data_IF_213794326832
#
_entry.id   IF_213794326832
#
_cell.length_a   1.000
_cell.length_b   1.000
_cell.length_c   1.000
_cell.angle_alpha   90.00
_cell.angle_beta   90.00
_cell.angle_gamma   90.00
#
_symmetry.space_group_name_H-M   'P 1'
#
loop_
_entity.id
_entity.type
_entity.pdbx_description
1 polymer ?
#
# COMPACT_ATOMS: atom_id res chain seq x y z
N UNK A 1 -17.02 -5.73 -5.79
CA UNK A 1 -16.18 -4.73 -5.74
C UNK A 1 -15.39 -4.56 -6.55
N UNK A 2 -14.12 -5.46 -6.67
CA UNK A 2 -12.79 -4.86 -7.91
C UNK A 2 -13.72 -4.52 -9.13
N UNK A 3 -14.49 -4.49 -9.88
CA UNK A 3 -15.61 -4.03 -10.80
C UNK A 3 -15.33 -2.21 -10.36
N UNK A 4 -15.91 -1.85 -9.36
CA UNK A 4 -16.42 -0.53 -8.78
C UNK A 4 -14.57 -0.11 -8.98
N UNK A 5 -13.78 -0.65 -8.44
CA UNK A 5 -12.62 0.18 -8.36
C UNK A 5 -12.21 0.43 -9.25
N UNK A 6 -11.79 -0.84 -10.53
CA UNK A 6 -11.55 -0.40 -11.82
C UNK A 6 -12.66 0.70 -12.43
N UNK A 7 -13.78 0.51 -12.44
CA UNK A 7 -14.42 1.73 -12.85
C UNK A 7 -14.01 3.16 -12.40
N UNK A 8 -13.62 3.41 -11.42
CA UNK A 8 -12.95 4.72 -10.76
C UNK A 8 -12.03 5.07 -11.28
N UNK A 9 -11.11 3.62 -11.04
CA UNK A 9 -9.65 4.15 -11.97
C UNK A 9 -9.84 4.99 -13.09
N UNK A 10 -10.72 3.61 -14.00
CA UNK A 10 -10.84 4.62 -15.55
C UNK A 10 -11.40 5.83 -15.50
N UNK A 11 -12.67 5.99 -14.75
CA UNK A 11 -13.22 7.30 -14.99
C UNK A 11 -12.37 8.22 -14.43
N UNK A 12 -11.11 8.22 -13.44
CA UNK A 12 -10.67 9.49 -12.91
C UNK A 12 -9.50 9.40 -14.22
N UNK A 13 -8.82 8.30 -14.83
CA UNK A 13 -8.09 8.33 -15.77
C UNK A 13 -8.50 9.13 -17.29
N UNK A 14 -9.62 9.35 -17.14
CA UNK A 14 -10.42 10.44 -18.26
C UNK A 14 -10.42 11.64 -18.30
N UNK A 15 -10.70 11.60 -16.78
CA UNK A 15 -11.05 13.35 -15.94
C UNK A 15 -9.82 13.86 -16.47
N UNK A 16 -8.86 13.51 -15.95
CA UNK A 16 -7.61 13.78 -15.96
C UNK A 16 -7.09 14.23 -17.00
N UNK A 17 -7.00 13.24 -18.01
CA UNK A 17 -6.79 13.14 -19.79
C UNK A 17 -7.63 14.43 -20.55
N UNK A 18 -8.72 14.47 -20.24
CA UNK A 18 -9.99 15.65 -20.30
C UNK A 18 -9.70 17.24 -20.22
N UNK A 19 -8.94 17.06 -18.88
CA UNK A 19 -8.49 18.26 -17.98
C UNK A 19 -6.77 18.36 -18.07
N UNK A 20 -5.91 18.08 -19.42
CA UNK A 20 -4.83 18.39 -20.14
C UNK A 20 -3.67 17.87 -18.90
N UNK A 21 -4.28 16.65 -17.82
CA UNK A 21 -2.89 16.11 -16.76
C UNK A 21 -2.53 14.85 -17.43
N UNK A 22 -1.47 14.97 -17.47
CA UNK A 22 -0.51 14.10 -18.43
C UNK A 22 0.13 13.44 -17.13
N UNK A 23 0.80 12.51 -17.42
CA UNK A 23 2.40 12.00 -16.60
C UNK A 23 3.24 12.60 -16.82
N UNK A 24 3.31 13.69 -17.55
CA UNK A 24 5.00 14.91 -17.22
C UNK A 24 4.21 15.47 -16.08
N UNK A 25 3.14 16.08 -15.65
CA UNK A 25 2.41 17.06 -15.14
C UNK A 25 2.15 16.73 -13.84
N UNK A 26 1.84 15.14 -13.71
CA UNK A 26 1.14 14.53 -11.91
C UNK A 26 1.72 13.37 -11.93
N UNK A 27 2.36 13.75 -10.91
CA UNK A 27 2.60 11.78 -10.45
C UNK A 27 1.41 11.14 -9.98
N UNK A 28 0.56 11.28 -9.28
CA UNK A 28 -0.84 11.10 -9.68
C UNK A 28 -0.93 10.26 -11.11
N UNK A 29 -1.33 11.22 -11.75
CA UNK A 29 -1.49 10.81 -13.41
C UNK A 29 -0.52 10.19 -14.07
N UNK A 30 0.42 9.85 -13.99
CA UNK A 30 1.54 8.88 -14.34
C UNK A 30 1.35 6.85 -13.23
N UNK A 31 1.08 7.04 -12.32
CA UNK A 31 1.09 5.75 -11.67
C UNK A 31 -0.36 4.93 -11.95
N UNK A 32 -1.63 5.73 -12.05
CA UNK A 32 -2.68 5.62 -12.44
C UNK A 32 -2.95 5.02 -14.29
N UNK A 33 -2.35 5.71 -15.08
CA UNK A 33 -1.82 5.38 -16.34
C UNK A 33 -0.89 3.82 -16.52
N UNK A 34 0.35 3.97 -15.73
CA UNK A 34 0.61 2.55 -15.57
C UNK A 34 -0.49 1.43 -15.02
N UNK A 35 -0.81 1.75 -14.31
CA UNK A 35 -1.83 0.32 -13.67
C UNK A 35 -2.52 0.02 -14.75
N UNK A 36 -3.22 1.13 -15.18
CA UNK A 36 -4.59 0.99 -16.13
C UNK A 36 -3.87 0.28 -17.33
N UNK A 37 -2.69 0.34 -18.03
CA UNK A 37 -1.56 0.07 -18.65
C UNK A 37 -1.33 -1.32 -18.76
N UNK A 38 -1.01 -1.27 -17.54
CA UNK A 38 -0.72 -3.06 -17.38
C UNK A 38 -1.52 -4.00 -16.92
N UNK A 39 -3.14 -3.18 -16.77
CA UNK A 39 -4.54 -4.09 -16.47
C UNK A 39 -5.41 -4.28 -18.04
N UNK A 40 -4.41 -3.28 -19.00
CA UNK A 40 -4.46 -3.65 -20.34
C UNK A 40 -6.70 -2.91 -20.48
N UNK A 41 -6.94 -2.26 -19.47
CA UNK A 41 -8.58 -2.06 -19.12
C UNK A 41 -8.48 0.12 -19.45
N UNK A 42 -8.60 0.46 -20.64
CA UNK A 42 -8.66 1.91 -20.92
C UNK A 42 -10.58 2.10 -20.98
N UNK A 43 -11.18 1.00 -20.34
CA UNK A 43 -12.71 0.89 -20.68
C UNK A 43 -12.95 0.12 -19.30
N UNK A 44 -13.96 1.00 -18.59
CA UNK A 44 -14.69 0.12 -17.86
C UNK A 44 -16.17 0.74 -17.56
N UNK A 45 -17.45 -0.21 -17.62
CA UNK A 45 -18.34 -0.18 -17.12
C UNK A 45 -18.52 0.97 -15.89
N UNK A 46 -19.74 1.40 -15.78
CA UNK A 46 -19.82 1.82 -14.01
C UNK A 46 -20.98 0.21 -13.71
N UNK A 47 -20.49 -0.91 -12.11
CA UNK A 47 -21.52 -1.51 -12.18
C UNK A 47 -22.94 -1.35 -11.75
N UNK A 48 -23.51 -2.02 -12.43
CA UNK A 48 -25.02 -1.15 -12.47
C UNK A 48 -25.77 -2.03 -10.99
N UNK A 49 -25.34 -2.77 -10.18
CA UNK A 49 -25.18 -2.88 -8.31
C UNK A 49 -24.31 -2.72 -7.82
N UNK A 50 -24.28 -1.60 -6.47
CA UNK A 50 -23.70 -1.63 -5.34
C UNK A 50 -23.55 -2.85 -4.92
N UNK A 51 -22.20 -3.03 -4.18
CA UNK A 51 -22.18 -3.93 -2.89
C UNK A 51 -23.15 -3.94 -2.01
N UNK A 52 -23.83 -4.79 -1.40
CA UNK A 52 -24.38 -4.99 -0.27
C UNK A 52 -23.92 -5.05 0.97
N UNK A 53 -22.42 -5.94 0.97
CA UNK A 53 -22.03 -6.32 1.95
C UNK A 53 -21.11 -5.09 3.04
N UNK A 54 -21.15 -4.58 3.59
CA UNK A 54 -20.83 -3.65 4.53
C UNK A 54 -19.66 -3.80 4.14
N UNK A 55 -18.84 -4.43 4.78
CA UNK A 55 -17.34 -4.74 4.48
C UNK A 55 -16.71 -4.30 3.26
N UNK A 56 -17.69 -4.60 2.02
CA UNK A 56 -16.48 -4.02 0.74
C UNK A 56 -17.44 -2.83 0.92
N UNK A 57 -18.40 -2.38 1.68
CA UNK A 57 -18.88 -0.82 0.95
C UNK A 57 -17.78 0.03 1.56
N UNK A 58 -17.54 -0.37 2.85
CA UNK A 58 -16.12 0.55 3.59
C UNK A 58 -15.67 1.19 2.33
N UNK A 59 -14.79 0.24 1.87
CA UNK A 59 -13.37 0.02 0.73
C UNK A 59 -14.48 0.70 -0.26
N UNK A 60 -15.61 1.00 -0.59
CA UNK A 60 -15.79 1.64 -1.67
C UNK A 60 -16.36 3.14 -1.48
N UNK A 61 -16.54 3.30 -0.22
CA UNK A 61 -17.23 4.35 0.08
C UNK A 61 -15.98 5.68 0.19
N UNK A 62 -14.99 5.20 0.82
CA UNK A 62 -13.20 6.07 0.39
C UNK A 62 -13.13 6.18 -1.22
N UNK A 63 -13.31 5.41 -1.80
CA UNK A 63 -13.08 5.62 -3.65
C UNK A 63 -14.53 6.74 -3.54
N UNK A 64 -15.43 6.56 -3.46
CA UNK A 64 -16.36 7.39 -3.68
C UNK A 64 -16.37 8.83 -2.76
N UNK A 65 -15.54 9.00 -1.74
CA UNK A 65 -15.21 10.09 -0.92
C UNK A 65 -13.95 10.82 -1.68
N UNK A 66 -13.14 10.26 -2.23
CA UNK A 66 -11.62 10.82 -3.39
C UNK A 66 -12.51 10.83 -5.00
N UNK A 67 -13.41 10.18 -5.13
CA UNK A 67 -14.14 10.69 -6.26
C UNK A 67 -14.94 12.34 -6.20
N UNK A 68 -15.88 12.46 -5.08
CA UNK A 68 -16.43 13.89 -4.38
C UNK A 68 -15.30 15.07 -4.64
N UNK A 69 -14.33 14.64 -4.05
CA UNK A 69 -13.07 15.31 -4.09
C UNK A 69 -12.75 15.92 -5.33
N UNK A 70 -13.23 15.40 -6.58
CA UNK A 70 -12.38 15.83 -7.95
C UNK A 70 -11.59 15.52 -7.98
N UNK A 71 -11.08 14.07 -8.81
CA UNK A 71 -9.53 13.40 -8.77
C UNK A 71 -8.52 14.52 -9.53
N UNK A 72 -9.44 15.44 -10.65
CA UNK A 72 -8.10 16.63 -11.36
C UNK A 72 -8.13 17.67 -10.04
N UNK A 73 -8.46 18.07 -9.26
CA UNK A 73 -7.98 18.92 -8.42
C UNK A 73 -7.09 18.20 -7.20
N UNK A 74 -7.54 16.86 -6.86
CA UNK A 74 -6.37 16.38 -6.03
C UNK A 74 -4.98 16.38 -6.88
N UNK A 75 -5.21 15.96 -8.21
CA UNK A 75 -4.17 15.59 -8.77
C UNK A 75 -3.05 17.01 -9.31
N UNK A 76 -3.92 18.60 -9.15
CA UNK A 76 -3.42 19.51 -9.38
C UNK A 76 -2.80 19.93 -7.59
N UNK A 77 -3.07 19.46 -6.97
CA UNK A 77 -2.43 19.67 -5.48
C UNK A 77 -3.47 21.05 -5.06
N UNK A 78 -4.82 20.48 -5.40
CA UNK A 78 -5.97 22.32 -5.24
C UNK A 78 -6.81 21.87 -3.97
N UNK A 79 -6.72 20.56 -3.59
CA UNK A 79 -7.45 19.62 -2.42
C UNK A 79 -6.37 19.82 -1.05
N UNK A 80 -6.72 20.45 -0.01
CA UNK A 80 -5.99 20.19 1.11
C UNK A 80 -5.56 18.53 1.57
N UNK A 81 -3.95 18.79 1.83
CA UNK A 81 -3.33 17.22 2.48
C UNK A 81 -3.77 16.63 3.51
N UNK A 82 -3.94 17.77 4.39
CA UNK A 82 -4.61 16.96 5.46
C UNK A 82 -6.21 16.35 5.31
N UNK A 83 -6.91 16.97 3.84
CA UNK A 83 -8.40 16.42 3.85
C UNK A 83 -7.91 14.80 3.04
N UNK A 84 -6.70 14.93 2.32
CA UNK A 84 -6.76 13.55 1.21
C UNK A 84 -5.76 12.62 2.67
N UNK A 85 -5.29 12.86 3.52
CA UNK A 85 -4.69 12.12 4.50
C UNK A 85 -6.20 11.55 5.44
N UNK A 86 -6.89 12.47 5.43
CA UNK A 86 -8.02 12.08 6.87
C UNK A 86 -8.48 10.98 5.91
N UNK A 87 -9.05 11.26 4.45
CA UNK A 87 -9.89 10.09 4.05
C UNK A 87 -8.93 9.13 4.31
N UNK A 88 -7.79 8.57 3.86
CA UNK A 88 -7.21 7.85 3.79
C UNK A 88 -7.21 7.03 5.25
N UNK A 89 -6.76 7.95 6.42
CA UNK A 89 -7.19 7.52 7.83
C UNK A 89 -8.55 6.64 8.21
N UNK A 90 -9.48 7.35 7.82
CA UNK A 90 -10.50 6.48 7.67
C UNK A 90 -10.65 4.91 7.10
N UNK A 91 -10.08 5.14 5.91
CA UNK A 91 -9.81 3.59 4.74
C UNK A 91 -8.49 3.09 6.18
N UNK A 92 -7.92 3.70 6.68
CA UNK A 92 -6.86 2.85 7.70
C UNK A 92 -7.74 1.51 8.71
N UNK A 93 -8.40 2.60 9.37
CA UNK A 93 -9.39 2.80 10.69
C UNK A 93 -10.71 1.56 9.69
N UNK A 94 -11.27 1.08 9.07
CA UNK A 94 -12.04 0.80 8.54
C UNK A 94 -11.80 -1.11 8.90
N UNK A 95 -12.94 -1.37 9.08
CA UNK A 95 -13.30 -2.99 9.01
C UNK A 95 -12.60 -3.64 8.01
N UNK A 96 -12.79 -3.85 6.73
CA UNK A 96 -12.39 -3.74 5.94
C UNK A 96 -11.04 -3.92 5.79
N UNK A 97 -10.09 -2.26 5.86
CA UNK A 97 -8.48 -3.01 6.19
C UNK A 97 -8.20 -3.45 7.23
N UNK A 98 -9.09 -2.92 8.56
CA UNK A 98 -8.39 -4.16 9.40
C UNK A 98 -8.28 -5.83 9.45
N UNK A 99 -9.57 -6.06 8.74
CA UNK A 99 -9.62 -7.41 8.52
C UNK A 99 -8.30 -8.10 7.18
N UNK A 100 -8.20 -6.97 6.67
CA UNK A 100 -7.20 -7.78 5.59
C UNK A 100 -5.57 -7.74 6.23
N UNK A 101 -5.73 -6.92 7.27
CA UNK A 101 -4.30 -6.58 7.82
C UNK A 101 -3.96 -7.86 8.95
N UNK A 102 -4.92 -8.08 9.18
CA UNK A 102 -5.06 -9.54 10.64
C UNK A 102 -4.87 -10.41 10.29
N UNK A 103 -6.04 -10.41 8.49
CA UNK A 103 -5.89 -11.83 7.52
C UNK A 103 -4.18 -12.08 7.06
N UNK A 104 -3.58 -10.82 6.87
CA UNK A 104 -2.32 -11.45 6.89
C UNK A 104 -1.27 -11.39 7.66
N UNK A 105 -1.36 -10.85 8.76
CA UNK A 105 -0.32 -11.24 9.62
C UNK A 105 -1.25 -12.93 9.90
N UNK A 106 -2.29 -13.20 10.56
CA UNK A 106 -2.68 -14.46 10.19
C UNK A 106 -1.89 -15.59 9.14
N UNK A 107 -1.66 -15.51 7.85
CA UNK A 107 -0.92 -15.84 7.17
C UNK A 107 0.65 -16.03 7.03
N UNK A 108 1.08 -15.01 7.30
CA UNK A 108 2.58 -14.79 7.93
C UNK A 108 2.49 -15.93 9.20
N UNK A 109 1.79 -15.88 10.37
CA UNK A 109 2.19 -16.31 11.58
C UNK A 109 3.03 -15.36 12.48
N UNK A 110 2.56 -14.53 12.03
CA UNK A 110 3.19 -12.90 12.85
C UNK A 110 3.52 -13.11 14.47
N UNK A 111 2.53 -13.83 15.25
CA UNK A 111 2.44 -14.64 16.42
C UNK A 111 3.50 -15.53 17.06
N UNK A 112 3.67 -15.81 15.47
CA UNK A 112 5.74 -17.06 16.36
C UNK A 112 6.99 -15.55 16.40
N UNK A 113 6.97 -14.22 15.73
CA UNK A 113 8.16 -13.75 16.42
C UNK A 113 7.98 -12.51 17.45
N UNK A 114 9.08 -12.82 18.40
CA UNK A 114 9.27 -12.12 19.58
C UNK A 114 9.38 -10.81 19.54
N UNK A 115 9.98 -9.90 18.35
CA UNK A 115 10.09 -8.87 17.98
C UNK A 115 10.03 -8.36 16.36
N UNK A 116 9.37 -7.52 16.38
CA UNK A 116 8.49 -7.16 14.69
C UNK A 116 8.78 -5.81 14.41
N UNK A 117 9.43 -5.20 13.12
CA UNK A 117 9.66 -3.52 12.86
C UNK A 117 9.05 -3.83 11.89
N UNK A 118 7.79 -2.57 12.12
CA UNK A 118 6.93 -1.98 10.74
C UNK A 118 7.91 -1.30 10.27
N UNK A 119 7.89 -1.46 8.64
CA UNK A 119 8.78 -0.75 7.81
C UNK A 119 7.69 0.41 7.06
N UNK A 120 8.18 1.99 7.46
CA UNK A 120 7.92 2.55 7.29
C UNK A 120 5.67 2.77 7.37
N UNK A 121 5.83 2.24 8.99
CA UNK A 121 4.59 2.51 9.45
C UNK A 121 4.21 3.57 8.91
N UNK A 122 2.73 3.89 8.96
CA UNK A 122 1.98 5.18 8.47
C UNK A 122 1.49 5.76 9.75
N UNK A 123 0.40 5.32 10.47
CA UNK A 123 0.49 6.11 12.20
C UNK A 123 0.47 5.24 13.13
N UNK A 124 0.61 4.29 13.08
CA UNK A 124 0.75 2.94 14.07
C UNK A 124 -0.29 2.24 14.63
N UNK A 125 -1.27 2.27 13.01
CA UNK A 125 -2.26 1.18 13.03
C UNK A 125 -1.84 -0.09 13.58
N UNK A 126 -0.98 -0.59 12.58
CA UNK A 126 -0.14 -1.64 13.19
C UNK A 126 0.12 -2.46 14.34
N UNK A 127 0.66 -1.67 14.95
CA UNK A 127 0.87 -1.74 16.46
C UNK A 127 -0.27 -2.42 17.37
N UNK A 128 -1.27 -1.52 17.35
CA UNK A 128 -2.81 -2.19 17.69
C UNK A 128 -2.60 -3.44 17.42
N UNK A 129 -3.12 -3.65 15.93
CA UNK A 129 -3.27 -5.10 15.63
C UNK A 129 -2.44 -6.30 16.19
N UNK A 130 -1.30 -6.41 16.31
CA UNK A 130 -0.22 -7.24 16.68
C UNK A 130 -0.68 -7.24 18.00
N UNK A 131 -0.26 -6.14 18.55
CA UNK A 131 -0.60 -6.74 20.21
C UNK A 131 -1.73 -7.30 20.65
N UNK A 132 -3.03 -7.33 19.59
CA UNK A 132 -3.84 -7.76 19.42
C UNK A 132 -3.71 -9.71 19.27
N UNK A 133 -2.38 -9.96 18.49
CA UNK A 133 -2.14 -11.33 18.25
C UNK A 133 -1.24 -12.01 19.14
N UNK A 134 -0.07 -11.44 19.74
CA UNK A 134 0.96 -11.49 21.14
C UNK A 134 1.22 -10.51 21.61
N UNK A 135 0.19 -9.93 22.99
CA UNK A 135 0.59 -9.29 24.19
C UNK A 135 1.85 -8.76 24.52
N UNK A 136 2.88 -9.78 24.56
CA UNK A 136 4.42 -9.59 24.58
C UNK A 136 5.28 -9.53 23.36
N UNK A 137 4.56 -9.18 22.54
CA UNK A 137 5.30 -8.87 21.32
C UNK A 137 6.09 -7.60 21.13
N UNK A 138 7.31 -7.25 21.23
CA UNK A 138 7.80 -5.93 21.18
C UNK A 138 7.51 -5.51 19.15
N UNK A 139 6.82 -4.55 19.70
CA UNK A 139 7.05 -3.51 17.89
C UNK A 139 7.69 -2.66 18.01
N UNK A 140 8.32 -2.21 16.86
CA UNK A 140 9.42 -1.15 16.35
C UNK A 140 8.57 -0.80 15.25
N UNK A 141 8.04 0.58 15.30
CA UNK A 141 7.30 1.18 14.56
C UNK A 141 8.08 2.87 14.73
N UNK A 142 9.58 3.09 13.74
CA UNK A 142 9.66 4.06 13.48
C UNK A 142 9.48 5.08 12.87
N UNK A 143 8.96 6.17 13.35
CA UNK A 143 8.61 7.60 12.48
C UNK A 143 9.32 7.81 11.40
N UNK A 144 8.42 7.97 10.11
CA UNK A 144 9.40 7.92 8.93
C UNK A 144 9.06 9.24 8.11
N UNK A 145 8.52 10.26 8.67
CA UNK A 145 8.13 11.52 8.05
C UNK A 145 9.66 12.36 7.90
N UNK A 146 10.68 11.67 8.28
CA UNK A 146 11.72 12.49 8.49
C UNK A 146 13.23 12.01 7.79
N UNK A 147 14.54 13.31 7.27
CA UNK A 147 15.56 13.01 7.32
C UNK A 147 16.10 11.80 8.49
N UNK A 148 16.43 10.65 7.96
CA UNK A 148 17.26 9.57 8.26
C UNK A 148 16.62 7.78 8.66
N UNK A 149 15.69 8.21 7.87
CA UNK A 149 14.44 6.83 8.12
C UNK A 149 15.31 5.36 7.57
N UNK A 150 16.44 5.47 6.95
CA UNK A 150 17.35 4.26 6.85
C UNK A 150 18.34 3.61 7.51
N UNK A 151 18.36 5.05 8.97
CA UNK A 151 19.19 5.04 9.63
C UNK A 151 18.55 4.32 10.83
N UNK A 152 17.44 4.69 10.92
CA UNK A 152 16.34 4.12 12.34
C UNK A 152 16.31 2.48 11.61
N UNK A 153 15.85 2.38 10.54
CA UNK A 153 15.82 0.89 10.41
C UNK A 153 17.01 -0.21 10.48
N UNK A 154 18.18 0.24 10.28
CA UNK A 154 19.02 -0.49 10.77
C UNK A 154 19.74 -0.30 12.07
N UNK A 155 18.59 0.80 12.94
CA UNK A 155 19.47 0.42 14.69
C UNK A 155 18.59 -0.72 15.50
N UNK A 156 17.06 -0.78 13.95
CA UNK A 156 15.94 -2.05 14.95
C UNK A 156 16.22 -3.31 15.33
N UNK A 157 16.51 -3.83 16.44
CA UNK A 157 16.75 -5.04 16.34
C UNK A 157 15.56 -5.80 16.60
N UNK A 158 15.29 -6.68 15.53
CA UNK A 158 13.67 -7.50 14.97
C UNK A 158 14.24 -8.70 14.83
N UNK A 159 13.31 -9.52 15.38
CA UNK A 159 13.34 -11.20 14.82
C UNK A 159 12.15 -11.49 13.44
N UNK A 160 11.51 -10.35 12.84
CA UNK A 160 10.55 -10.05 12.14
C UNK A 160 10.39 -8.68 11.56
N UNK A 161 10.83 -8.31 10.29
CA UNK A 161 10.03 -7.14 9.92
C UNK A 161 8.59 -7.36 8.91
N UNK A 162 7.81 -6.54 8.90
CA UNK A 162 6.36 -6.23 8.05
C UNK A 162 6.78 -4.95 7.00
N UNK A 163 7.05 -5.50 5.89
CA UNK A 163 6.55 -4.12 4.83
C UNK A 163 5.38 -4.10 4.41
N UNK A 164 4.66 -3.19 4.71
CA UNK A 164 3.18 -3.11 3.96
C UNK A 164 3.46 -1.78 3.07
N UNK A 165 4.01 -0.71 3.79
CA UNK A 165 4.80 0.10 3.25
C UNK A 165 5.47 0.76 2.65
N UNK A 166 6.82 -0.28 2.80
CA UNK A 166 7.95 0.23 2.36
C UNK A 166 8.19 0.48 0.97
N UNK A 167 7.56 -0.59 -0.15
CA UNK A 167 8.18 -0.36 -1.30
C UNK A 167 6.86 0.86 -1.53
N UNK A 168 5.63 1.62 -0.87
CA UNK A 168 5.28 2.60 -1.41
C UNK A 168 6.02 3.72 -1.26
N UNK A 169 6.30 3.83 0.35
CA UNK A 169 6.98 5.08 1.10
C UNK A 169 8.56 5.91 0.86
N UNK A 170 9.35 3.92 0.98
CA UNK A 170 10.98 4.66 0.80
C UNK A 170 11.22 4.98 -0.79
N UNK A 171 11.75 5.93 -0.78
CA UNK A 171 13.03 6.72 -1.54
C UNK A 171 14.07 6.03 -2.15
N UNK A 172 14.93 5.52 -0.46
CA UNK A 172 16.01 4.60 -0.66
C UNK A 172 15.94 2.80 -0.34
N UNK A 173 14.92 2.49 -0.87
CA UNK A 173 14.77 1.14 -0.93
C UNK A 173 15.86 -0.11 -0.88
N UNK A 174 17.04 0.49 -1.73
CA UNK A 174 17.63 -0.25 -1.74
C UNK A 174 18.93 -0.44 -0.31
N UNK A 175 19.01 0.83 0.00
CA UNK A 175 19.46 0.39 1.51
C UNK A 175 18.64 0.40 2.41
N UNK A 176 17.47 0.82 2.76
CA UNK A 176 16.38 0.13 3.60
C UNK A 176 16.20 -1.71 3.67
N UNK A 177 16.09 -1.96 2.22
CA UNK A 177 16.17 -3.58 2.19
C UNK A 177 17.74 -4.21 2.82
N UNK A 178 18.69 -3.55 2.86
CA UNK A 178 19.94 -3.58 3.42
C UNK A 178 19.84 -3.47 4.50
N UNK A 179 19.56 -2.80 5.08
CA UNK A 179 19.37 -2.56 7.08
C UNK A 179 18.00 -3.98 7.41
N UNK A 180 17.55 -4.10 6.62
CA UNK A 180 16.41 -5.40 6.72
C UNK A 180 17.29 -6.98 6.72
N UNK A 181 18.22 -6.78 6.66
CA UNK A 181 18.98 -8.01 5.69
C UNK A 181 19.20 -8.98 7.24
N UNK A 182 19.15 -7.73 9.03
CA UNK A 182 19.50 -8.36 10.09
C UNK A 182 18.19 -9.70 10.88
N UNK A 183 16.90 -9.59 9.77
CA UNK A 183 15.79 -9.52 10.83
C UNK A 183 16.00 -11.10 9.99
N UNK A 184 15.20 -12.17 10.61
CA UNK A 184 15.10 -13.75 10.13
C UNK A 184 14.06 -13.77 9.31
N UNK A 185 13.54 -12.87 8.82
CA UNK A 185 11.59 -13.34 8.30
C UNK A 185 11.25 -11.50 8.06
N UNK A 186 11.35 -11.53 6.65
CA UNK A 186 10.28 -10.34 5.81
C UNK A 186 9.00 -11.09 5.12
N UNK A 187 8.34 -9.94 6.15
CA UNK A 187 6.99 -9.92 5.31
C UNK A 187 6.60 -9.32 4.60
N UNK A 188 5.98 -9.25 3.87
CA UNK A 188 5.71 -8.25 2.36
C UNK A 188 4.35 -8.25 2.28
N UNK A 189 3.42 -7.16 2.47
CA UNK A 189 2.16 -7.47 1.93
C UNK A 189 1.88 -6.02 1.45
N UNK A 190 2.17 -5.82 0.42
CA UNK A 190 2.02 -3.90 -0.25
C UNK A 190 1.20 -4.25 -1.57
N UNK A 191 0.65 -3.16 -1.81
CA UNK A 191 0.17 -2.78 -3.26
C UNK A 191 0.56 -2.46 -4.35
N UNK A 192 0.72 -3.80 -5.21
CA UNK A 192 1.19 -4.07 -6.65
C UNK A 192 0.81 -2.86 -7.57
N UNK A 193 1.93 -2.81 -8.65
CA UNK A 193 0.94 -1.77 -9.81
C UNK A 193 0.00 -2.63 -10.50
N UNK A 194 0.32 -3.56 -10.27
CA UNK A 194 -1.28 -4.09 -10.75
C UNK A 194 -2.22 -4.32 -10.20
N UNK A 195 -2.59 -3.77 -8.93
CA UNK A 195 -3.92 -3.68 -8.08
C UNK A 195 -5.01 -2.83 -8.56
N UNK A 196 -6.03 -2.68 -8.37
CA UNK A 196 -7.25 -1.73 -8.57
C UNK A 196 -6.54 -0.61 -8.99
N UNK A 197 -6.78 0.23 -10.34
CA UNK A 197 -6.11 1.29 -10.27
C UNK A 197 -6.75 2.68 -9.24
N UNK A 198 -8.24 2.57 -9.20
CA UNK A 198 -8.24 3.50 -7.70
C UNK A 198 -7.52 3.37 -6.51
N UNK A 199 -6.89 2.42 -6.03
CA UNK A 199 -6.26 2.35 -4.75
C UNK A 199 -5.03 2.76 -5.08
N UNK A 200 -4.51 2.62 -6.40
CA UNK A 200 -3.39 2.79 -7.15
C UNK A 200 -3.14 4.76 -6.92
N UNK A 201 -4.46 5.05 -7.37
CA UNK A 201 -4.54 6.62 -7.42
C UNK A 201 -4.77 7.20 -6.06
N UNK A 202 -5.04 6.37 -5.17
CA UNK A 202 -5.64 6.63 -3.74
C UNK A 202 -3.94 6.76 -3.15
N UNK A 203 -3.14 5.97 -3.35
CA UNK A 203 -1.65 5.89 -2.71
C UNK A 203 -1.43 7.18 -3.13
N UNK A 204 -1.25 7.16 -4.27
CA UNK A 204 -0.62 8.62 -4.79
C UNK A 204 -0.40 9.25 -4.46
N UNK A 205 -2.18 9.98 -4.25
CA UNK A 205 -2.94 11.20 -3.41
C UNK A 205 -2.09 11.41 -2.06
N UNK A 206 -2.18 9.98 -1.47
CA UNK A 206 -1.61 10.19 0.03
C UNK A 206 -0.07 10.57 0.00
N UNK A 207 0.74 10.51 -1.30
CA UNK A 207 1.94 10.52 -1.28
C UNK A 207 2.81 9.42 -1.18
N UNK A 208 2.03 8.51 -1.47
CA UNK A 208 3.41 7.24 -1.69
C UNK A 208 3.84 7.73 -3.05
N UNK A 209 5.25 7.42 -2.88
CA UNK A 209 6.37 8.06 -3.90
C UNK A 209 6.58 6.83 -5.05
N UNK A 210 6.47 5.09 -4.84
CA UNK A 210 6.73 4.51 -5.12
C UNK A 210 5.56 3.38 -5.51
N UNK A 211 5.95 2.94 -7.07
CA UNK A 211 4.98 1.44 -7.07
C UNK A 211 5.63 0.79 -8.03
N UNK A 212 5.49 -0.39 -7.56
CA UNK A 212 6.28 -1.61 -8.31
C UNK A 212 5.29 -2.81 -8.86
N UNK A 213 5.36 -3.56 -9.49
CA UNK A 213 4.57 -4.97 -10.02
C UNK A 213 5.26 -6.00 -8.83
N UNK A 214 4.73 -6.93 -8.64
CA UNK A 214 4.91 -8.41 -7.90
C UNK A 214 6.10 -8.66 -8.14
N UNK A 215 6.28 -8.79 -9.27
CA UNK A 215 7.72 -9.64 -9.85
C UNK A 215 8.45 -8.17 -9.90
N UNK A 216 8.76 -7.02 -10.26
CA UNK A 216 9.61 -6.69 -9.46
C UNK A 216 10.24 -6.30 -8.48
N UNK A 217 9.10 -6.31 -7.11
CA UNK A 217 9.39 -6.01 -6.04
C UNK A 217 9.91 -7.56 -5.57
N UNK A 218 9.60 -8.78 -6.46
CA UNK A 218 10.07 -10.32 -5.76
C UNK A 218 11.74 -10.22 -6.58
N UNK A 219 11.91 -9.17 -7.34
CA UNK A 219 13.52 -9.44 -8.05
C UNK A 219 14.19 -8.45 -7.57
N UNK A 220 13.80 -7.07 -6.16
CA UNK A 220 15.10 -6.19 -5.70
C UNK A 220 14.65 -6.96 -4.67
N UNK A 221 13.84 -8.01 -3.97
CA UNK A 221 14.02 -8.65 -2.41
C UNK A 221 15.13 -9.63 -3.35
N UNK A 222 15.22 -10.48 -4.19
CA UNK A 222 16.25 -11.08 -4.10
C UNK A 222 17.44 -10.71 -4.60
N UNK A 223 17.64 -9.71 -5.28
CA UNK A 223 18.65 -8.51 -5.69
C UNK A 223 19.53 -7.96 -4.51
N UNK A 224 18.63 -7.85 -3.46
CA UNK A 224 19.07 -7.26 -2.18
C UNK A 224 19.12 -8.78 -1.36
N UNK A 225 19.25 -9.54 -1.90
CA UNK A 225 19.90 -11.36 -0.64
C UNK A 225 18.66 -11.54 -0.05
N UNK A 226 17.90 -11.35 -0.25
CA UNK A 226 16.68 -12.33 0.63
C UNK A 226 16.68 -13.63 -0.35
N UNK A 227 16.38 -14.80 0.31
CA UNK A 227 16.04 -15.82 -0.20
C UNK A 227 14.13 -16.04 0.08
N UNK A 228 13.32 -15.94 -1.11
CA UNK A 228 11.81 -16.50 -1.54
C UNK A 228 11.39 -17.48 -0.76
N UNK A 229 10.66 -16.91 0.41
CA UNK A 229 9.93 -17.78 0.98
C UNK A 229 8.37 -18.57 0.29
N UNK A 230 7.57 -18.48 1.12
CA UNK A 230 5.98 -18.32 0.53
C UNK A 230 5.43 -17.53 -0.15
N UNK A 231 5.06 -17.76 -1.24
CA UNK A 231 4.14 -16.54 -1.91
C UNK A 231 2.28 -16.85 -1.74
N UNK A 232 2.32 -15.82 -1.12
CA UNK A 232 0.27 -16.38 -0.14
C UNK A 232 -0.72 -15.74 -2.07
N UNK A 233 0.20 -14.48 -2.14
CA UNK A 233 -1.05 -13.58 -2.89
C UNK A 233 0.01 -12.79 -3.87
N UNK A 234 -0.29 -12.32 -5.71
CA UNK A 234 0.12 -11.47 -6.28
C UNK A 234 -0.84 -10.25 -6.46
N UNK A 235 -2.22 -10.41 -6.40
CA UNK A 235 -3.31 -9.60 -6.61
C UNK A 235 -4.47 -10.17 -5.35
N UNK A 236 -5.02 -8.76 -4.98
CA UNK A 236 -5.02 -7.41 -5.31
C UNK A 236 -3.48 -6.72 -4.53
N UNK A 237 -2.91 -7.58 -3.65
CA UNK A 237 -1.83 -7.12 -2.89
C UNK A 237 -0.80 -8.41 -3.33
N UNK A 238 0.31 -7.74 -3.10
CA UNK A 238 1.97 -8.70 -3.19
C UNK A 238 2.19 -9.10 -1.70
N UNK A 239 1.68 -10.79 -1.34
CA UNK A 239 1.92 -11.02 0.11
C UNK A 239 2.33 -12.60 -0.01
N UNK A 240 3.95 -12.34 0.59
CA UNK A 240 4.71 -12.97 0.36
C UNK A 240 5.73 -13.10 1.81
N UNK A 241 6.41 -14.18 1.93
CA UNK A 241 7.91 -14.55 2.91
C UNK A 241 8.60 -14.49 2.36
N UNK A 242 9.63 -14.24 2.97
CA UNK A 242 11.15 -13.93 2.82
C UNK A 242 12.08 -13.83 3.80
N UNK A 243 13.38 -14.78 3.60
CA UNK A 243 14.19 -15.39 4.44
C UNK A 243 15.54 -14.89 4.32
N UNK A 244 15.97 -13.88 5.12
CA UNK A 244 17.70 -13.73 4.84
C UNK A 244 18.72 -14.85 4.87
#
# INVERSE_FOLDING_TARGET
MLRWLNYYGVKWYKELKDAGIDRRSSHLAYVLYRSIELQGRFEAEKPSKRPTNTFLLQALDVVESFDNLGMVSVARSEVDSDVVSTLFDIFLMSEFYMFLTISMYRLFNVDKCGSVLVAYAYKGVETEILQGFNKNITVHEPEHHLPGAVKNLCNAEAECAVAIYLFLRSRTLRDDLRCLKNVKRLLVATLPLEAPPSLIAIGAAVGFTSFYRADEMSQLLKYAGFRRGKIYLKKPYYAATWTT
#
